data_IF_532865957336
#
_entry.id   IF_532865957336
#
_cell.length_a   1.000
_cell.length_b   1.000
_cell.length_c   1.000
_cell.angle_alpha   90.00
_cell.angle_beta   90.00
_cell.angle_gamma   90.00
#
_symmetry.space_group_name_H-M   'P 1'
#
loop_
_entity.id
_entity.type
_entity.pdbx_description
1 polymer ?
#
# COMPACT_ATOMS: atom_id res chain seq x y z
N UNK A 1 -62.29 -12.53 -6.84
CA UNK A 1 -61.60 -11.89 -8.08
C UNK A 1 -60.14 -11.39 -6.91
N UNK A 2 -59.19 -12.50 -6.88
CA UNK A 2 -57.62 -12.17 -6.52
C UNK A 2 -56.76 -11.97 -7.84
N UNK A 3 -56.45 -10.75 -8.10
CA UNK A 3 -55.37 -10.21 -8.38
C UNK A 3 -53.76 -9.88 -7.70
N UNK A 4 -52.92 -10.76 -8.06
CA UNK A 4 -52.23 -10.87 -7.25
C UNK A 4 -50.82 -9.46 -8.30
N UNK A 5 -50.62 -9.13 -7.25
CA UNK A 5 -48.94 -7.99 -7.25
C UNK A 5 -48.32 -8.91 -6.97
N UNK A 6 -46.90 -9.52 -8.30
CA UNK A 6 -46.13 -9.61 -7.93
C UNK A 6 -45.20 -9.34 -8.97
N UNK A 7 -44.20 -8.22 -9.58
CA UNK A 7 -43.30 -8.17 -10.45
C UNK A 7 -42.55 -7.00 -10.40
N UNK A 8 -42.59 -6.13 -9.41
CA UNK A 8 -41.57 -5.22 -8.95
C UNK A 8 -40.22 -5.22 -8.51
N UNK A 9 -40.23 -6.37 -7.76
CA UNK A 9 -38.95 -6.64 -7.30
C UNK A 9 -38.01 -7.09 -8.10
N UNK A 10 -38.53 -8.24 -9.57
CA UNK A 10 -37.50 -8.88 -9.82
C UNK A 10 -37.12 -7.85 -10.96
N UNK A 11 -37.87 -6.71 -10.81
CA UNK A 11 -37.11 -5.79 -12.46
C UNK A 11 -36.11 -5.03 -11.63
N UNK A 12 -36.21 -4.81 -10.57
CA UNK A 12 -35.27 -3.66 -9.78
C UNK A 12 -33.78 -4.64 -9.64
N UNK A 13 -33.69 -5.79 -8.87
CA UNK A 13 -32.70 -6.39 -8.85
C UNK A 13 -31.76 -6.20 -10.33
N UNK A 14 -32.65 -6.49 -11.40
CA UNK A 14 -31.77 -6.52 -12.89
C UNK A 14 -31.22 -5.52 -12.94
N UNK A 15 -31.66 -4.52 -13.11
CA UNK A 15 -31.67 -3.13 -13.03
C UNK A 15 -30.00 -2.71 -12.43
N UNK A 16 -29.96 -3.33 -11.16
CA UNK A 16 -28.91 -2.79 -10.31
C UNK A 16 -27.83 -3.58 -10.24
N UNK A 17 -28.00 -4.85 -10.29
CA UNK A 17 -26.88 -5.30 -11.24
C UNK A 17 -25.79 -5.25 -12.41
N UNK A 18 -27.08 -4.64 -13.36
CA UNK A 18 -26.39 -4.33 -14.86
C UNK A 18 -25.71 -2.65 -14.25
N UNK A 19 -26.15 -1.74 -13.55
CA UNK A 19 -25.10 -0.41 -13.41
C UNK A 19 -23.68 -0.96 -12.54
N UNK A 20 -24.22 -2.30 -11.82
CA UNK A 20 -22.79 -2.46 -11.06
C UNK A 20 -21.65 -3.38 -11.99
N UNK A 21 -22.29 -3.82 -12.96
CA UNK A 21 -21.18 -4.55 -14.05
C UNK A 21 -20.75 -3.57 -14.85
N UNK A 22 -21.58 -2.11 -15.19
CA UNK A 22 -21.16 -1.35 -16.59
C UNK A 22 -20.22 -0.39 -15.39
N UNK A 23 -20.64 -0.14 -14.23
CA UNK A 23 -19.59 0.76 -13.61
C UNK A 23 -18.15 0.04 -13.12
N UNK A 24 -17.95 -1.60 -13.04
CA UNK A 24 -16.58 -2.16 -12.77
C UNK A 24 -15.59 -2.39 -14.22
N UNK A 25 -16.67 -2.30 -15.68
CA UNK A 25 -16.40 -2.57 -16.56
C UNK A 25 -15.67 -1.11 -17.08
N UNK A 26 -16.46 -0.23 -16.90
CA UNK A 26 -15.52 1.29 -17.11
C UNK A 26 -14.63 1.44 -16.29
N UNK A 27 -14.32 0.92 -15.10
CA UNK A 27 -13.13 1.00 -14.19
C UNK A 27 -11.98 0.84 -14.61
N UNK A 28 -12.18 -0.57 -15.27
CA UNK A 28 -11.46 -1.83 -15.47
C UNK A 28 -10.47 -0.92 -16.94
N UNK A 29 -11.85 -0.26 -17.81
CA UNK A 29 -10.93 0.32 -19.11
C UNK A 29 -10.52 1.34 -18.77
N UNK A 30 -10.36 2.15 -17.49
CA UNK A 30 -9.75 3.24 -17.22
C UNK A 30 -8.60 2.99 -16.71
N UNK A 31 -8.75 1.55 -15.76
CA UNK A 31 -7.54 1.42 -14.95
C UNK A 31 -6.29 1.10 -16.41
N UNK A 32 -7.20 -0.48 -17.18
CA UNK A 32 -6.28 -0.53 -18.08
C UNK A 32 -5.69 0.68 -19.33
N UNK A 33 -6.28 2.28 -19.25
CA UNK A 33 -5.57 3.26 -20.14
C UNK A 33 -4.89 3.92 -19.19
N UNK A 34 -4.77 3.86 -17.62
CA UNK A 34 -3.55 4.62 -17.09
C UNK A 34 -2.79 3.55 -17.05
N UNK A 35 -2.37 2.90 -16.95
CA UNK A 35 -1.82 1.12 -17.35
C UNK A 35 -0.51 1.18 -18.66
N UNK A 36 -1.41 1.81 -19.56
CA UNK A 36 -0.73 1.63 -21.02
C UNK A 36 -0.35 3.60 -20.96
N UNK A 37 -1.17 4.33 -20.48
CA UNK A 37 -0.61 5.29 -20.10
C UNK A 37 0.96 5.81 -19.30
N UNK A 38 1.21 5.18 -18.37
CA UNK A 38 2.11 4.60 -17.29
C UNK A 38 3.07 4.64 -17.80
N UNK A 39 2.85 2.92 -19.03
CA UNK A 39 3.30 1.79 -19.72
C UNK A 39 4.58 3.12 -20.46
N UNK A 40 3.45 3.60 -21.59
CA UNK A 40 3.98 4.79 -22.47
C UNK A 40 5.27 5.52 -21.89
N UNK A 41 4.57 6.44 -20.63
CA UNK A 41 5.36 7.19 -20.57
C UNK A 41 7.19 6.55 -19.54
N UNK A 42 7.41 5.63 -19.29
CA UNK A 42 8.10 4.79 -18.61
C UNK A 42 8.80 4.52 -19.71
N UNK A 43 8.59 3.81 -20.89
CA UNK A 43 8.93 3.68 -22.37
C UNK A 43 9.93 4.47 -22.42
N UNK A 44 9.33 6.00 -22.76
CA UNK A 44 9.57 7.21 -23.36
C UNK A 44 10.81 7.60 -22.39
N UNK A 45 10.66 7.85 -21.07
CA UNK A 45 11.24 8.08 -20.76
C UNK A 45 12.49 7.51 -20.17
N UNK A 46 12.78 5.98 -20.17
CA UNK A 46 13.99 5.69 -19.76
C UNK A 46 14.91 5.56 -21.68
N UNK A 47 13.75 5.68 -22.35
CA UNK A 47 14.68 5.65 -23.67
C UNK A 47 15.40 6.89 -23.78
N UNK A 48 14.84 8.09 -23.44
CA UNK A 48 15.36 9.31 -23.74
C UNK A 48 16.36 10.12 -22.49
N UNK A 49 16.48 9.15 -21.59
CA UNK A 49 17.76 9.19 -20.84
C UNK A 49 19.00 9.26 -21.61
N UNK A 50 20.17 10.48 -21.01
CA UNK A 50 20.92 10.66 -21.72
C UNK A 50 22.13 9.74 -20.92
N UNK A 51 22.50 8.33 -21.73
CA UNK A 51 23.92 7.67 -21.69
C UNK A 51 23.04 6.34 -22.73
N UNK A 52 24.24 5.46 -22.97
CA UNK A 52 23.48 4.11 -24.06
C UNK A 52 23.20 3.56 -22.46
N UNK A 53 22.14 3.03 -22.41
CA UNK A 53 21.27 1.94 -21.28
C UNK A 53 22.36 0.66 -21.32
N UNK A 54 22.87 0.51 -22.29
CA UNK A 54 23.72 -1.10 -22.73
C UNK A 54 25.31 -0.76 -22.10
N UNK A 55 25.63 0.69 -21.49
CA UNK A 55 27.28 0.87 -21.57
C UNK A 55 27.77 0.40 -20.56
N UNK A 56 26.73 -0.11 -18.94
CA UNK A 56 27.17 -0.68 -18.22
C UNK A 56 26.86 -2.23 -18.49
N UNK A 57 26.38 -2.78 -19.11
CA UNK A 57 26.33 -4.14 -19.59
C UNK A 57 27.13 -4.96 -20.44
N UNK A 58 27.34 -3.36 -21.08
CA UNK A 58 28.23 -3.51 -22.91
C UNK A 58 30.03 -3.62 -21.95
N UNK A 59 30.64 -4.34 -21.43
CA UNK A 59 31.60 -3.34 -21.03
C UNK A 59 32.74 -3.41 -22.45
N UNK A 60 33.09 -2.08 -22.53
CA UNK A 60 34.02 -1.64 -23.44
C UNK A 60 34.58 -2.21 -23.97
N UNK A 61 35.58 -3.38 -22.90
CA UNK A 61 36.60 -4.68 -23.16
C UNK A 61 35.84 -5.64 -24.06
N UNK A 62 34.72 -5.45 -23.90
CA UNK A 62 33.87 -6.65 -25.07
C UNK A 62 33.92 -6.06 -26.32
N UNK A 63 34.37 -7.26 -27.21
CA UNK A 63 34.61 -6.70 -28.50
C UNK A 63 32.97 -6.55 -29.38
N UNK A 64 33.68 -5.67 -30.35
CA UNK A 64 31.76 -5.21 -31.46
C UNK A 64 31.48 -6.02 -31.18
N UNK A 65 31.32 -7.23 -32.19
CA UNK A 65 30.57 -8.71 -32.34
C UNK A 65 29.75 -9.21 -30.96
N UNK A 66 30.79 -8.91 -29.66
CA UNK A 66 29.76 -9.40 -28.74
C UNK A 66 28.82 -8.10 -27.87
N UNK A 67 29.16 -6.98 -28.19
CA UNK A 67 28.42 -6.15 -28.05
C UNK A 67 27.28 -5.63 -29.07
N UNK A 68 27.52 -5.94 -30.06
CA UNK A 68 26.49 -6.04 -30.98
C UNK A 68 25.39 -7.20 -30.69
N UNK A 69 25.88 -8.08 -30.61
CA UNK A 69 24.91 -9.57 -30.04
C UNK A 69 23.91 -9.23 -29.04
N UNK A 70 24.67 -8.75 -27.74
CA UNK A 70 24.02 -7.86 -27.11
C UNK A 70 22.91 -6.82 -27.42
N UNK A 71 23.17 -6.10 -27.51
CA UNK A 71 22.28 -5.45 -28.59
C UNK A 71 20.83 -5.73 -29.15
N UNK A 72 21.14 -6.40 -30.27
CA UNK A 72 20.27 -7.53 -30.56
C UNK A 72 19.68 -8.23 -29.87
N UNK A 73 20.32 -9.04 -28.78
CA UNK A 73 19.56 -9.66 -27.64
C UNK A 73 18.31 -8.99 -27.21
N UNK A 74 18.67 -7.90 -26.62
CA UNK A 74 18.00 -7.24 -25.95
C UNK A 74 17.02 -5.54 -26.74
N UNK A 75 17.57 -6.17 -28.11
CA UNK A 75 16.55 -5.72 -29.52
C UNK A 75 16.57 -4.33 -29.49
N UNK A 76 17.73 -3.33 -29.23
CA UNK A 76 17.83 -2.37 -29.08
C UNK A 76 18.13 -1.77 -30.55
N UNK A 77 18.46 -2.43 -31.23
CA UNK A 77 18.82 -2.28 -32.96
C UNK A 77 17.71 -1.88 -33.55
N UNK A 78 16.65 -2.68 -33.07
CA UNK A 78 14.72 -2.30 -33.67
C UNK A 78 14.64 -0.85 -34.01
N UNK A 79 13.73 -0.23 -34.64
CA UNK A 79 13.00 0.83 -34.91
C UNK A 79 12.05 1.33 -33.25
N UNK A 80 12.26 2.28 -32.63
CA UNK A 80 11.95 2.94 -31.94
C UNK A 80 10.20 1.72 -31.38
N UNK A 81 9.16 2.05 -32.17
CA UNK A 81 7.93 1.52 -32.78
C UNK A 81 7.71 0.20 -32.34
N UNK A 82 8.93 -0.25 -32.85
CA UNK A 82 9.21 -1.97 -32.82
C UNK A 82 9.55 -2.47 -31.41
N UNK A 83 10.45 -1.66 -30.71
CA UNK A 83 10.98 -1.81 -29.18
C UNK A 83 9.33 -1.58 -28.21
N UNK A 84 8.63 -0.52 -28.86
CA UNK A 84 7.56 -0.17 -28.04
C UNK A 84 6.61 -1.17 -27.73
N UNK A 85 6.31 -2.09 -29.04
CA UNK A 85 5.40 -2.94 -28.99
C UNK A 85 5.92 -4.34 -28.58
N UNK A 86 7.32 -4.59 -28.55
CA UNK A 86 8.35 -5.60 -27.96
C UNK A 86 7.95 -5.60 -26.06
N UNK A 87 7.98 -4.34 -26.12
CA UNK A 87 8.31 -4.06 -24.54
C UNK A 87 6.46 -3.94 -23.76
N UNK A 88 5.24 -4.06 -24.45
CA UNK A 88 4.00 -4.09 -24.12
C UNK A 88 3.89 -5.42 -24.39
N UNK A 89 4.33 -6.46 -25.15
CA UNK A 89 4.27 -7.52 -25.64
C UNK A 89 4.65 -8.36 -23.99
N UNK A 90 6.30 -7.89 -23.83
CA UNK A 90 6.83 -8.18 -22.78
C UNK A 90 5.95 -8.06 -21.12
N UNK A 91 5.49 -6.78 -21.39
CA UNK A 91 5.01 -6.21 -19.89
C UNK A 91 3.76 -7.90 -20.02
N UNK A 92 2.93 -7.98 -20.67
CA UNK A 92 1.91 -9.14 -20.75
C UNK A 92 2.44 -10.33 -20.01
N UNK A 93 3.49 -10.88 -20.94
CA UNK A 93 3.81 -12.22 -21.06
C UNK A 93 4.63 -12.60 -19.53
N UNK A 94 4.92 -11.11 -18.69
CA UNK A 94 5.85 -11.30 -17.73
C UNK A 94 7.29 -11.57 -17.82
N UNK A 95 7.50 -11.27 -19.06
CA UNK A 95 9.15 -11.45 -19.86
C UNK A 95 10.12 -10.30 -19.72
N UNK A 96 9.89 -9.75 -18.01
CA UNK A 96 10.83 -7.99 -17.89
C UNK A 96 12.27 -8.27 -18.24
N UNK A 97 12.69 -9.34 -18.81
CA UNK A 97 14.22 -9.42 -18.59
C UNK A 97 14.82 -9.65 -17.62
N UNK A 98 16.29 -9.10 -17.41
CA UNK A 98 17.47 -9.70 -16.18
C UNK A 98 17.83 -8.56 -15.85
N UNK A 99 18.16 -8.59 -14.68
CA UNK A 99 18.51 -7.61 -14.14
C UNK A 99 20.41 -7.33 -14.45
N UNK A 100 20.72 -5.95 -14.71
CA UNK A 100 21.95 -5.97 -15.27
C UNK A 100 22.93 -5.97 -14.05
N UNK A 101 22.42 -5.86 -13.10
CA UNK A 101 23.45 -6.11 -12.01
C UNK A 101 23.68 -7.23 -11.06
N UNK A 102 22.68 -8.28 -11.04
CA UNK A 102 22.48 -9.46 -10.69
C UNK A 102 22.23 -10.48 -11.32
N UNK A 103 21.99 -10.22 -12.75
CA UNK A 103 21.66 -11.21 -14.04
C UNK A 103 20.10 -12.05 -13.33
N UNK A 104 19.89 -11.66 -12.62
CA UNK A 104 18.52 -12.48 -11.74
C UNK A 104 17.28 -11.97 -13.36
N UNK A 105 16.35 -12.62 -13.15
CA UNK A 105 15.30 -12.32 -13.65
C UNK A 105 14.13 -11.66 -12.80
N UNK A 106 14.09 -10.36 -13.53
CA UNK A 106 13.51 -9.06 -13.25
C UNK A 106 12.09 -9.17 -11.84
N UNK A 107 11.04 -10.36 -12.83
CA UNK A 107 9.81 -10.47 -12.35
C UNK A 107 10.52 -11.32 -10.93
N UNK A 108 11.37 -12.22 -10.93
CA UNK A 108 11.49 -13.33 -9.71
C UNK A 108 11.84 -11.83 -8.43
N UNK A 109 12.89 -11.16 -8.69
CA UNK A 109 13.12 -10.00 -7.85
C UNK A 109 11.92 -9.13 -7.16
N UNK A 110 11.25 -8.91 -8.06
CA UNK A 110 10.34 -7.83 -7.95
C UNK A 110 8.77 -8.20 -6.88
N UNK A 111 8.91 -10.08 -7.72
CA UNK A 111 7.61 -10.96 -6.39
C UNK A 111 8.17 -10.62 -5.21
N UNK A 112 9.47 -11.47 -4.85
CA UNK A 112 10.22 -10.86 -3.73
C UNK A 112 9.97 -9.78 -3.22
N UNK A 113 10.36 -8.63 -3.62
CA UNK A 113 10.45 -7.07 -2.85
C UNK A 113 8.84 -7.31 -2.79
N UNK A 114 8.12 -7.44 -3.51
CA UNK A 114 6.45 -6.89 -3.35
C UNK A 114 5.70 -7.27 -2.02
N UNK A 115 6.24 -8.67 -1.70
CA UNK A 115 5.48 -9.35 -0.29
C UNK A 115 5.95 -8.96 0.74
N UNK A 116 7.96 -8.34 0.60
CA UNK A 116 8.39 -7.84 1.79
C UNK A 116 7.70 -5.98 2.08
N UNK A 117 7.18 -5.92 0.95
CA UNK A 117 6.61 -4.56 1.32
C UNK A 117 5.03 -4.82 1.95
N UNK A 118 4.48 -5.70 1.28
CA UNK A 118 3.07 -6.50 1.65
C UNK A 118 3.27 -6.23 3.23
N UNK A 119 4.51 -7.22 3.77
CA UNK A 119 4.33 -7.53 4.96
C UNK A 119 4.35 -6.37 6.01
N UNK A 120 5.34 -5.44 5.58
CA UNK A 120 5.84 -4.55 6.45
C UNK A 120 4.40 -3.42 6.80
N UNK A 121 3.45 -3.49 5.63
CA UNK A 121 2.74 -2.62 5.23
C UNK A 121 1.10 -3.45 6.37
N UNK A 122 1.09 -4.12 5.76
CA UNK A 122 0.10 -5.04 6.59
C UNK A 122 0.41 -5.12 8.18
N UNK A 123 1.48 -5.44 8.73
CA UNK A 123 1.57 -5.63 10.19
C UNK A 123 1.79 -3.85 10.83
N UNK A 124 1.98 -2.67 9.70
CA UNK A 124 2.29 -1.09 10.18
C UNK A 124 0.80 -0.76 10.44
N UNK A 125 0.00 -1.49 9.29
CA UNK A 125 -1.44 -0.45 9.45
C UNK A 125 -2.44 -1.17 10.38
N UNK A 126 -2.21 -2.88 10.73
CA UNK A 126 -2.92 -3.62 11.56
C UNK A 126 -2.24 -2.65 13.29
N UNK A 127 -1.45 -2.25 13.35
CA UNK A 127 -0.77 -1.08 14.49
C UNK A 127 -1.66 -0.34 14.77
N UNK A 128 -1.23 0.78 13.32
CA UNK A 128 -1.76 1.64 13.18
C UNK A 128 -3.56 1.65 13.41
N UNK A 129 -3.98 0.94 13.04
CA UNK A 129 -5.58 0.92 13.12
C UNK A 129 -5.87 0.04 14.62
N UNK A 130 -5.34 -0.77 14.84
CA UNK A 130 -5.96 -1.11 15.84
C UNK A 130 -5.08 -0.31 17.69
N UNK A 131 -4.49 1.09 17.37
CA UNK A 131 -4.01 1.90 18.42
C UNK A 131 -4.74 2.74 18.07
N UNK A 132 -5.39 2.92 16.90
CA UNK A 132 -5.81 4.58 16.16
C UNK A 132 -7.68 4.35 17.19
N UNK A 133 -8.29 3.06 16.87
CA UNK A 133 -9.68 2.67 16.97
C UNK A 133 -9.49 2.50 18.44
N UNK A 134 -8.60 2.13 19.05
CA UNK A 134 -9.21 1.69 20.86
C UNK A 134 -8.57 2.97 21.10
N UNK A 135 -7.58 4.23 20.78
CA UNK A 135 -7.43 5.49 20.93
C UNK A 135 -8.90 5.88 21.24
N UNK A 136 -8.75 6.01 19.73
CA UNK A 136 -10.07 7.16 19.41
C UNK A 136 -11.41 6.48 20.35
N UNK A 137 -11.85 5.49 20.47
CA UNK A 137 -12.97 5.13 21.10
C UNK A 137 -12.95 5.61 22.08
N UNK A 138 -11.72 5.70 22.92
CA UNK A 138 -11.59 6.00 24.70
C UNK A 138 -11.79 7.72 24.50
N UNK A 139 -11.08 8.50 23.58
CA UNK A 139 -11.21 9.17 23.68
C UNK A 139 -12.70 9.96 23.30
N UNK A 140 -13.88 9.70 22.13
CA UNK A 140 -14.72 10.27 22.33
C UNK A 140 -15.56 9.96 23.39
N UNK A 141 -15.38 8.48 23.72
CA UNK A 141 -16.29 8.25 25.12
C UNK A 141 -15.78 9.39 26.89
N UNK A 142 -14.61 9.55 26.58
CA UNK A 142 -14.19 10.97 27.23
C UNK A 142 -13.82 12.11 26.94
N UNK A 143 -14.53 12.72 26.04
CA UNK A 143 -15.04 13.68 25.46
C UNK A 143 -14.30 14.96 26.37
N UNK A 144 -13.16 16.06 25.90
CA UNK A 144 -12.87 17.40 26.63
C UNK A 144 -11.74 16.69 27.78
N UNK A 145 -11.23 15.65 27.64
CA UNK A 145 -10.63 15.03 29.29
C UNK A 145 -9.17 15.31 28.95
N UNK A 146 -8.25 15.12 29.46
CA UNK A 146 -6.93 15.01 29.42
C UNK A 146 -6.01 14.78 28.43
N UNK A 147 -6.81 12.84 28.27
CA UNK A 147 -6.40 12.02 27.21
C UNK A 147 -6.46 12.39 25.66
N UNK A 148 -8.06 13.40 25.61
CA UNK A 148 -8.59 13.14 24.42
C UNK A 148 -7.54 14.38 23.81
N UNK A 149 -7.15 15.59 25.10
CA UNK A 149 -6.33 16.22 24.44
C UNK A 149 -5.07 16.57 23.67
N UNK A 150 -4.60 15.63 24.82
CA UNK A 150 -3.32 15.17 24.63
C UNK A 150 -2.78 14.21 23.60
N UNK A 151 -3.78 13.27 23.26
CA UNK A 151 -3.40 12.18 22.03
C UNK A 151 -3.83 12.90 21.02
N UNK A 152 -4.92 14.18 20.69
CA UNK A 152 -4.94 14.70 19.45
C UNK A 152 -3.72 15.61 19.45
N UNK A 153 -3.15 16.28 20.69
CA UNK A 153 -1.99 17.29 19.92
C UNK A 153 -1.36 16.08 19.59
N UNK A 154 -0.21 14.96 20.69
CA UNK A 154 0.80 14.12 20.07
C UNK A 154 0.25 13.32 18.51
N UNK A 155 -0.54 13.04 18.14
CA UNK A 155 -0.87 12.09 17.25
C UNK A 155 -0.88 13.23 16.02
N UNK A 156 -1.40 14.46 15.89
CA UNK A 156 -1.28 15.39 15.05
C UNK A 156 0.57 15.76 14.73
N UNK A 157 0.71 16.20 16.07
CA UNK A 157 2.65 16.34 15.68
C UNK A 157 3.51 14.98 14.94
N UNK A 158 3.30 13.94 15.35
CA UNK A 158 3.32 12.76 14.85
C UNK A 158 3.22 12.64 13.17
N UNK A 159 2.11 12.97 12.59
CA UNK A 159 1.77 13.20 11.63
C UNK A 159 2.17 14.11 10.93
N UNK A 160 2.76 15.51 11.65
CA UNK A 160 3.48 16.37 10.64
C UNK A 160 4.58 16.43 10.40
N UNK A 161 5.44 15.70 10.96
CA UNK A 161 6.60 15.23 10.97
C UNK A 161 6.64 14.47 9.88
N UNK A 162 8.03 14.32 8.61
CA UNK A 162 8.18 13.34 7.52
C UNK A 162 8.56 12.31 8.01
N UNK A 163 8.13 11.40 7.61
CA UNK A 163 7.94 9.53 8.23
C UNK A 163 9.63 9.32 8.15
N UNK A 164 10.76 10.26 7.05
CA UNK A 164 11.84 9.92 7.06
C UNK A 164 12.50 10.83 8.34
N UNK A 165 12.03 11.73 8.96
CA UNK A 165 12.61 12.62 10.54
C UNK A 165 12.43 11.47 11.14
N UNK A 166 11.15 10.97 11.20
CA UNK A 166 10.64 10.29 12.49
C UNK A 166 11.71 8.68 12.72
N UNK A 167 12.18 8.06 11.19
CA UNK A 167 12.80 7.35 11.17
C UNK A 167 13.67 7.00 11.29
N UNK A 168 14.74 8.26 10.48
CA UNK A 168 16.25 8.48 11.07
C UNK A 168 16.50 8.98 12.86
N UNK A 169 15.46 9.72 13.25
CA UNK A 169 15.42 9.92 14.94
C UNK A 169 15.17 8.74 15.24
N UNK A 170 14.65 7.54 15.31
CA UNK A 170 14.56 6.39 15.83
C UNK A 170 15.91 5.88 15.32
N UNK A 171 16.18 5.32 14.63
CA UNK A 171 17.68 4.85 14.30
C UNK A 171 18.92 5.26 15.06
N UNK A 172 18.65 6.79 15.10
CA UNK A 172 20.02 7.56 16.15
C UNK A 172 19.60 7.13 17.53
N UNK A 173 18.58 7.21 18.14
CA UNK A 173 18.39 6.81 19.31
C UNK A 173 18.30 5.87 19.82
N UNK A 174 17.39 4.81 19.64
CA UNK A 174 17.25 3.31 19.50
C UNK A 174 17.87 2.39 19.09
N UNK A 175 18.67 2.63 17.89
CA UNK A 175 19.62 1.50 17.51
C UNK A 175 20.64 2.08 18.10
N UNK A 176 21.06 3.29 17.24
CA UNK A 176 23.15 3.65 17.25
C UNK A 176 22.96 4.18 19.14
N UNK A 177 22.30 4.81 19.34
CA UNK A 177 22.60 5.17 21.07
C UNK A 177 22.46 4.67 21.90
N UNK A 178 21.15 3.61 22.05
CA UNK A 178 20.83 2.49 23.48
C UNK A 178 21.17 1.33 22.56
N UNK A 179 21.27 0.79 21.48
CA UNK A 179 21.91 -0.29 20.77
C UNK A 179 20.66 -1.84 21.11
N UNK A 180 19.52 -1.10 21.26
CA UNK A 180 18.06 -1.77 21.37
C UNK A 180 17.58 -2.34 20.11
N UNK A 181 17.79 -1.74 19.03
CA UNK A 181 17.17 -2.42 18.17
C UNK A 181 18.43 -2.74 16.96
N UNK A 182 18.37 -3.14 15.53
CA UNK A 182 18.91 -3.29 14.44
C UNK A 182 18.73 -1.99 13.56
N UNK A 183 20.20 -2.07 13.22
CA UNK A 183 20.26 -0.29 11.79
C UNK A 183 19.06 -0.90 10.77
N UNK A 184 18.75 -1.60 10.67
CA UNK A 184 18.06 -2.08 9.49
C UNK A 184 18.63 -3.58 8.67
N UNK A 185 17.42 -3.66 7.47
CA UNK A 185 17.79 -4.73 6.67
C UNK A 185 16.05 -5.73 7.40
N UNK A 186 15.51 -7.16 7.36
CA UNK A 186 14.60 -8.16 7.59
C UNK A 186 15.16 -8.75 9.06
N UNK A 187 16.35 -8.88 8.61
CA UNK A 187 17.27 -10.09 9.45
C UNK A 187 18.70 -10.03 9.81
N UNK A 188 19.29 -10.27 10.93
CA UNK A 188 20.69 -10.58 10.97
C UNK A 188 21.53 -11.05 9.82
N UNK A 189 22.19 -10.94 9.07
CA UNK A 189 23.16 -11.39 8.26
C UNK A 189 23.55 -13.30 8.91
N UNK A 190 23.14 -14.07 8.38
CA UNK A 190 23.57 -15.39 8.71
C UNK A 190 22.29 -16.43 8.93
N UNK A 191 21.02 -15.25 9.78
CA UNK A 191 19.97 -15.76 10.46
C UNK A 191 19.03 -16.08 9.32
N UNK A 192 18.82 -16.91 8.14
CA UNK A 192 17.66 -17.03 7.37
C UNK A 192 17.03 -18.66 7.94
N UNK A 193 15.78 -18.51 8.83
CA UNK A 193 15.70 -20.08 8.75
C UNK A 193 15.17 -20.76 7.27
N UNK A 194 14.84 -22.03 7.21
CA UNK A 194 14.73 -22.58 6.03
C UNK A 194 13.09 -22.39 5.57
N UNK A 195 12.05 -21.82 6.39
CA UNK A 195 10.78 -21.83 5.98
C UNK A 195 10.59 -20.94 6.33
N UNK A 196 9.41 -20.14 5.57
CA UNK A 196 8.59 -18.85 5.27
C UNK A 196 7.98 -18.12 6.82
N UNK A 197 7.37 -19.47 7.42
CA UNK A 197 6.57 -18.90 8.83
C UNK A 197 8.10 -19.11 9.62
N UNK A 198 8.48 -19.83 9.82
CA UNK A 198 9.60 -19.83 11.18
C UNK A 198 10.69 -18.71 11.00
N UNK A 199 10.45 -18.01 9.94
CA UNK A 199 11.47 -16.61 9.47
C UNK A 199 10.30 -15.31 10.22
N UNK A 200 9.38 -15.28 9.34
CA UNK A 200 7.97 -14.24 10.05
C UNK A 200 7.95 -14.24 11.28
N UNK A 201 7.76 -15.59 12.07
CA UNK A 201 7.68 -15.20 13.71
C UNK A 201 8.84 -15.74 14.35
N UNK A 202 10.05 -15.56 13.65
CA UNK A 202 11.86 -15.54 14.32
C UNK A 202 11.76 -14.08 15.25
N UNK A 203 12.45 -14.14 16.28
CA UNK A 203 12.52 -12.86 17.18
C UNK A 203 13.37 -12.02 16.52
N UNK A 204 14.62 -12.58 15.80
CA UNK A 204 15.37 -11.72 14.98
C UNK A 204 14.59 -10.96 13.76
N UNK A 205 14.00 -11.43 12.87
CA UNK A 205 12.56 -10.72 12.09
C UNK A 205 11.86 -9.56 12.68
N UNK A 206 10.70 -10.64 13.96
CA UNK A 206 10.07 -9.14 14.81
C UNK A 206 11.08 -8.12 15.23
N UNK A 207 12.25 -8.71 16.13
CA UNK A 207 12.92 -7.42 16.60
C UNK A 207 13.26 -5.74 15.02
N UNK A 208 13.93 -6.81 14.12
CA UNK A 208 13.90 -5.88 12.47
C UNK A 208 12.49 -5.21 12.05
N UNK A 209 11.41 -5.20 12.22
CA UNK A 209 10.32 -4.97 11.94
C UNK A 209 9.65 -3.75 12.94
N UNK A 210 10.32 -3.42 14.19
CA UNK A 210 9.42 -3.06 14.77
C UNK A 210 9.99 -1.17 14.80
N UNK A 211 11.06 -0.92 14.56
CA UNK A 211 11.27 0.55 13.90
C UNK A 211 10.74 0.70 12.73
N UNK A 212 10.42 0.39 11.54
CA UNK A 212 9.44 0.21 10.60
C UNK A 212 8.38 0.36 10.92
N UNK A 213 8.10 -0.44 11.80
CA UNK A 213 6.42 -0.31 12.24
C UNK A 213 6.18 0.59 12.67
N UNK A 214 7.11 1.04 13.81
CA UNK A 214 6.62 2.35 14.56
C UNK A 214 6.64 3.80 14.33
N UNK A 215 7.52 3.68 12.92
CA UNK A 215 8.02 5.30 12.24
C UNK A 215 6.35 5.13 10.65
N UNK A 216 5.82 4.15 10.55
CA UNK A 216 4.30 3.90 10.07
C UNK A 216 3.37 4.14 10.63
N UNK A 217 3.43 3.30 12.09
CA UNK A 217 1.81 3.60 12.97
C UNK A 217 2.11 5.37 12.99
N UNK A 218 3.07 5.59 13.79
CA UNK A 218 3.30 7.38 13.75
C UNK A 218 2.96 8.06 12.95
N UNK A 219 3.34 7.72 11.92
CA UNK A 219 2.48 9.05 10.78
C UNK A 219 1.33 8.52 10.06
N UNK A 220 1.09 7.11 10.71
CA UNK A 220 -0.73 7.29 9.82
C UNK A 220 -1.07 7.08 11.10
N UNK A 221 -1.44 7.65 12.16
CA UNK A 221 -1.81 7.32 13.69
C UNK A 221 -2.96 7.93 13.66
N UNK A 222 -3.40 9.49 13.48
CA UNK A 222 -3.74 10.29 13.69
C UNK A 222 -5.00 10.19 12.93
N UNK A 223 -5.13 9.85 11.56
CA UNK A 223 -6.39 9.70 10.82
C UNK A 223 -7.29 8.95 11.36
N UNK A 224 -7.03 7.55 11.29
CA UNK A 224 -7.97 6.34 11.94
C UNK A 224 -8.21 6.51 13.52
N UNK A 225 -7.51 7.18 14.56
CA UNK A 225 -7.80 7.54 15.71
C UNK A 225 -9.05 9.35 15.61
N UNK A 226 -8.89 9.92 14.77
CA UNK A 226 -9.31 10.86 14.81
C UNK A 226 -11.22 11.04 14.14
N UNK A 227 -10.65 10.21 13.57
CA UNK A 227 -12.04 9.46 12.63
C UNK A 227 -12.97 8.89 13.77
N UNK A 228 -12.52 7.74 14.56
CA UNK A 228 -13.14 7.11 15.53
C UNK A 228 -13.83 7.99 16.34
N UNK A 229 -12.93 8.70 17.22
CA UNK A 229 -13.29 9.67 18.27
C UNK A 229 -14.52 10.79 17.77
N UNK A 230 -14.47 11.60 16.65
CA UNK A 230 -15.51 12.55 15.86
C UNK A 230 -16.73 11.14 15.72
N UNK A 231 -16.89 10.32 15.25
CA UNK A 231 -17.65 9.22 14.75
C UNK A 231 -18.15 8.76 16.08
N UNK A 232 -17.60 8.53 16.83
CA UNK A 232 -18.12 8.22 18.34
C UNK A 232 -19.08 9.52 19.05
N UNK A 233 -18.36 10.81 18.89
CA UNK A 233 -19.26 11.67 19.68
C UNK A 233 -20.95 11.82 18.71
N UNK A 234 -20.46 11.58 17.59
CA UNK A 234 -21.67 11.71 16.67
C UNK A 234 -22.62 10.44 17.21
N UNK A 235 -22.12 9.44 17.10
CA UNK A 235 -22.98 8.44 17.68
C UNK A 235 -23.91 8.44 19.03
N UNK A 236 -22.94 8.90 20.11
CA UNK A 236 -22.84 8.75 21.26
C UNK A 236 -24.17 10.02 21.41
N UNK A 237 -24.68 10.81 20.64
CA UNK A 237 -25.64 11.70 20.82
C UNK A 237 -26.92 11.04 19.97
N UNK A 238 -27.08 9.74 19.31
CA UNK A 238 -28.30 9.20 19.13
C UNK A 238 -29.00 8.75 19.91
N UNK A 239 -30.23 8.63 19.37
CA UNK A 239 -31.50 7.86 20.49
C UNK A 239 -31.50 6.46 20.82
N UNK A 240 -30.59 5.74 20.01
CA UNK A 240 -30.39 4.17 20.30
C UNK A 240 -29.36 4.16 21.36
N UNK A 241 -28.67 4.87 21.89
CA UNK A 241 -27.38 4.97 22.31
C UNK A 241 -28.20 5.17 23.79
N UNK A 242 -28.61 6.78 23.60
CA UNK A 242 -29.43 6.90 24.93
C UNK A 242 -30.70 6.22 25.41
N UNK A 243 -31.52 5.42 24.55
CA UNK A 243 -32.25 3.76 25.58
C UNK A 243 -31.28 2.98 26.21
N UNK A 244 -30.09 2.73 25.32
CA UNK A 244 -29.26 1.25 26.35
C UNK A 244 -28.96 2.04 27.40
N UNK A 245 -28.78 3.34 27.16
CA UNK A 245 -28.85 3.90 28.92
C UNK A 245 -29.52 3.75 29.84
N UNK A 246 -30.59 4.11 28.97
CA UNK A 246 -32.13 4.35 30.48
C UNK A 246 -32.19 3.03 30.65
N UNK A 247 -32.05 1.75 29.57
CA UNK A 247 -31.98 0.40 30.34
C UNK A 247 -31.11 0.07 31.40
N UNK A 248 -30.05 0.54 31.96
CA UNK A 248 -29.38 0.33 32.95
C UNK A 248 -28.28 -0.47 32.59
N UNK A 249 -27.67 -0.55 31.04
CA UNK A 249 -26.58 -1.15 30.76
C UNK A 249 -25.46 -0.42 31.41
N UNK A 250 -24.36 -1.33 31.56
CA UNK A 250 -23.17 -0.73 32.09
C UNK A 250 -22.43 -0.16 30.69
N UNK A 251 -21.92 1.03 31.31
CA UNK A 251 -21.17 2.64 30.62
C UNK A 251 -20.11 1.77 29.40
N UNK A 252 -19.38 0.32 29.98
CA UNK A 252 -18.43 -0.08 28.97
C UNK A 252 -19.08 -1.36 27.91
N UNK A 253 -20.10 -2.02 28.30
CA UNK A 253 -21.61 -2.45 27.12
C UNK A 253 -21.74 -1.48 26.29
N UNK A 254 -22.38 0.15 26.60
CA UNK A 254 -23.18 1.23 25.81
C UNK A 254 -21.58 1.36 24.73
N UNK A 255 -20.22 1.92 25.72
CA UNK A 255 -18.81 2.29 24.77
C UNK A 255 -19.09 1.12 23.35
N UNK A 256 -18.65 -0.25 23.90
CA UNK A 256 -17.96 -1.33 23.15
C UNK A 256 -19.22 -1.84 21.75
N UNK A 257 -20.25 -1.70 22.59
CA UNK A 257 -21.38 -2.61 21.70
C UNK A 257 -22.19 -2.06 20.82
N UNK A 258 -22.70 -0.83 21.55
CA UNK A 258 -23.46 0.10 20.93
C UNK A 258 -23.05 1.04 19.99
N UNK A 259 -22.01 1.92 21.11
CA UNK A 259 -21.09 3.06 20.21
C UNK A 259 -20.50 2.73 19.49
N UNK A 260 -19.39 2.07 19.61
CA UNK A 260 -18.04 1.97 18.62
C UNK A 260 -18.62 0.98 17.70
N UNK A 261 -19.14 0.26 17.99
CA UNK A 261 -19.81 -1.05 16.49
C UNK A 261 -20.11 -0.05 15.24
N UNK A 262 -20.94 1.39 15.69
CA UNK A 262 -21.49 1.88 14.63
C UNK A 262 -20.54 3.07 14.47
N UNK A 263 -19.56 3.76 14.95
CA UNK A 263 -18.44 4.35 14.76
C UNK A 263 -17.77 3.80 14.14
N UNK A 264 -17.20 2.40 13.92
CA UNK A 264 -16.37 1.43 13.09
C UNK A 264 -16.79 1.54 11.54
N UNK A 265 -17.68 2.04 11.63
CA UNK A 265 -18.23 1.87 10.02
C UNK A 265 -17.17 3.34 9.29
N UNK A 266 -17.14 4.27 9.66
CA UNK A 266 -16.72 5.54 9.23
C UNK A 266 -14.92 5.10 9.09
N UNK A 267 -14.56 4.39 10.09
CA UNK A 267 -12.90 3.48 10.04
C UNK A 267 -12.75 2.59 9.29
N UNK A 268 -13.64 2.01 9.00
CA UNK A 268 -13.50 0.55 7.79
C UNK A 268 -13.53 1.27 6.36
N UNK A 269 -14.07 2.82 6.65
CA UNK A 269 -14.55 3.23 4.93
C UNK A 269 -12.77 3.92 4.96
N UNK A 270 -11.76 4.28 5.84
CA UNK A 270 -10.87 4.77 5.84
C UNK A 270 -9.70 4.04 5.73
N UNK A 271 -9.76 3.04 6.22
CA UNK A 271 -9.10 1.48 6.35
C UNK A 271 -8.59 1.58 4.80
N UNK A 272 -9.97 1.76 3.74
CA UNK A 272 -10.08 0.82 2.24
C UNK A 272 -9.35 2.25 1.53
N UNK A 273 -9.46 3.36 1.72
CA UNK A 273 -8.45 4.56 1.70
C UNK A 273 -6.89 4.49 1.72
N UNK A 274 -6.73 4.26 3.36
CA UNK A 274 -5.29 4.28 3.47
C UNK A 274 -4.56 3.24 2.59
N UNK A 275 -5.18 2.07 3.10
CA UNK A 275 -4.68 0.45 2.34
C UNK A 275 -4.10 0.60 0.87
N UNK A 276 -4.99 1.95 -0.18
CA UNK A 276 -4.43 1.75 -1.37
C UNK A 276 -3.18 3.11 -1.16
N UNK A 277 -3.21 4.09 -0.63
CA UNK A 277 -2.18 5.20 -0.25
C UNK A 277 -0.98 4.30 0.13
N UNK A 278 -0.84 3.54 1.10
CA UNK A 278 0.04 2.95 1.79
C UNK A 278 1.29 2.28 0.64
N UNK A 279 0.52 1.51 0.18
CA UNK A 279 1.40 0.48 -0.58
C UNK A 279 2.33 1.19 -2.04
N UNK A 280 1.66 2.56 -1.95
CA UNK A 280 2.36 3.57 -3.01
C UNK A 280 3.50 4.07 -2.10
N UNK A 281 3.66 4.75 -1.12
CA UNK A 281 3.93 5.35 -0.44
C UNK A 281 5.28 5.23 0.37
N UNK A 282 5.65 3.66 0.26
CA UNK A 282 6.58 3.32 1.50
C UNK A 282 8.38 3.32 1.12
N UNK A 283 8.22 4.01 -0.13
CA UNK A 283 10.11 3.96 -0.60
C UNK A 283 10.82 4.75 0.65
N UNK A 284 9.95 5.71 0.97
CA UNK A 284 11.19 6.63 2.23
C UNK A 284 11.21 5.83 3.12
N UNK A 285 10.35 4.89 4.09
CA UNK A 285 11.06 3.57 4.84
C UNK A 285 11.52 2.55 4.97
N UNK A 286 11.40 1.97 3.71
CA UNK A 286 12.04 1.03 2.84
C UNK A 286 13.55 1.77 3.14
N UNK A 287 13.80 2.83 2.31
CA UNK A 287 15.19 3.81 2.02
C UNK A 287 16.20 3.56 3.40
N UNK A 288 15.00 4.19 4.48
CA UNK A 288 15.83 4.53 5.96
C UNK A 288 16.20 3.26 6.38
N UNK A 289 15.24 2.26 6.75
CA UNK A 289 15.38 1.15 7.12
C UNK A 289 16.00 0.40 6.33
N UNK A 290 17.06 0.36 5.67
CA UNK A 290 17.27 -1.00 4.16
C UNK A 290 15.97 -1.87 4.39
N UNK A 291 15.12 -1.72 4.29
CA UNK A 291 14.09 -3.46 4.52
C UNK A 291 13.83 -3.12 2.73
N UNK A 292 14.11 -4.45 2.66
CA UNK A 292 14.16 -5.15 1.03
C UNK A 292 12.69 -5.18 0.53
N UNK A 293 11.86 -3.84 0.33
CA UNK A 293 10.87 -3.96 -0.54
C UNK A 293 11.17 -3.15 -1.86
N UNK A 294 9.85 -3.64 -2.16
CA UNK A 294 9.51 -2.54 -3.24
C UNK A 294 10.24 -0.72 -3.41
N UNK A 295 9.75 -0.37 -2.94
CA UNK A 295 10.47 1.01 -2.59
C UNK A 295 11.50 1.16 -3.03
N UNK A 296 12.17 0.74 -1.78
CA UNK A 296 14.23 0.13 -1.85
C UNK A 296 14.78 -0.33 -2.75
N UNK A 297 14.24 -1.04 -3.86
CA UNK A 297 14.56 -1.51 -4.92
C UNK A 297 14.57 -0.84 -6.35
N UNK A 298 13.38 0.11 -6.19
CA UNK A 298 13.49 1.26 -7.57
C UNK A 298 14.79 2.06 -6.98
N UNK A 299 14.46 2.43 -6.00
CA UNK A 299 15.68 3.54 -5.48
C UNK A 299 17.12 3.08 -6.05
N UNK A 300 17.12 1.42 -5.72
CA UNK A 300 18.48 0.77 -5.86
C UNK A 300 18.92 0.70 -7.24
N UNK A 301 17.92 0.45 -7.81
CA UNK A 301 18.07 0.34 -9.64
C UNK A 301 18.16 1.25 -10.00
N UNK A 302 17.46 2.84 -9.92
CA UNK A 302 17.61 4.09 -10.10
C UNK A 302 19.16 4.54 -10.41
N UNK A 303 19.43 4.14 -9.09
CA UNK A 303 21.09 4.56 -8.08
C UNK A 303 22.04 3.98 -9.21
N UNK A 304 21.78 2.64 -9.59
CA UNK A 304 23.02 1.30 -10.33
C UNK A 304 22.81 1.49 -11.59
N UNK A 305 21.72 2.11 -12.17
CA UNK A 305 21.22 2.28 -13.46
C UNK A 305 20.86 0.87 -14.29
N UNK A 306 20.05 -0.18 -13.29
CA UNK A 306 19.54 -1.57 -13.60
C UNK A 306 18.47 -0.98 -14.25
N UNK A 307 18.31 -0.31 -15.27
CA UNK A 307 16.87 -0.08 -16.11
C UNK A 307 15.78 -0.83 -16.14
N UNK A 308 16.32 -1.99 -16.37
CA UNK A 308 15.24 -3.59 -16.85
C UNK A 308 14.62 -3.05 -14.88
N UNK A 309 14.98 -3.19 -13.62
CA UNK A 309 14.63 -3.11 -12.44
C UNK A 309 14.04 -2.22 -12.08
N UNK A 310 14.72 -1.34 -12.53
CA UNK A 310 14.14 0.23 -12.66
C UNK A 310 12.23 0.56 -12.98
N UNK A 311 12.60 0.38 -14.55
CA UNK A 311 11.36 0.48 -15.49
C UNK A 311 10.28 -0.77 -14.67
N UNK A 312 10.26 -1.68 -14.27
CA UNK A 312 9.78 -2.81 -14.14
C UNK A 312 9.18 -2.30 -12.43
N UNK A 313 9.54 -2.06 -11.90
CA UNK A 313 9.43 -1.38 -10.38
C UNK A 313 8.60 0.00 -10.15
N UNK A 314 8.79 0.65 -11.11
CA UNK A 314 7.93 1.52 -10.85
C UNK A 314 6.18 0.98 -12.09
N UNK A 315 6.47 0.75 -12.82
CA UNK A 315 5.59 -0.16 -13.58
C UNK A 315 4.60 -0.99 -12.31
N UNK A 316 5.19 -2.32 -11.61
CA UNK A 316 4.83 -2.97 -10.87
C UNK A 316 3.89 -2.16 -9.64
N UNK A 317 4.79 -0.83 -9.00
CA UNK A 317 4.13 -0.15 -8.37
C UNK A 317 2.91 0.58 -8.92
N UNK A 318 3.07 1.16 -10.08
CA UNK A 318 1.27 1.88 -10.67
C UNK A 318 0.42 0.41 -10.51
N UNK A 319 0.61 -0.39 -10.73
CA UNK A 319 -0.02 -1.77 -10.72
C UNK A 319 -0.84 -2.19 -9.84
N UNK A 320 0.30 -1.89 -8.91
CA UNK A 320 -0.39 -2.58 -7.51
C UNK A 320 -1.60 -0.94 -6.83
N UNK A 321 -0.67 0.05 -6.86
CA UNK A 321 -1.88 1.55 -6.57
C UNK A 321 -3.07 1.65 -7.55
N UNK A 322 -3.23 1.09 -8.61
CA UNK A 322 -4.51 0.62 -9.39
C UNK A 322 -5.53 -0.27 -9.30
N UNK A 323 -4.71 -1.37 -9.00
CA UNK A 323 -5.07 -3.21 -8.57
C UNK A 323 -5.89 -2.74 -6.97
N UNK A 324 -4.93 -2.10 -6.21
CA UNK A 324 -5.55 -1.39 -4.77
C UNK A 324 -7.44 -0.61 -5.16
N UNK A 325 -6.99 0.53 -5.95
CA UNK A 325 -7.94 1.58 -5.57
C UNK A 325 -8.98 0.52 -6.27
N UNK A 326 -8.84 0.05 -7.38
CA UNK A 326 -9.52 -1.08 -7.52
C UNK A 326 -10.65 -1.90 -6.92
N UNK A 327 -9.58 -2.83 -5.87
CA UNK A 327 -10.04 -3.16 -4.79
C UNK A 327 -11.15 -2.40 -3.54
N UNK A 328 -10.44 -0.97 -3.35
CA UNK A 328 -11.29 0.03 -2.79
C UNK A 328 -12.65 0.51 -2.67
N UNK A 329 -12.78 0.56 -4.45
CA UNK A 329 -13.78 1.48 -5.13
C UNK A 329 -14.65 -0.15 -4.85
N UNK A 330 -14.53 -1.45 -5.34
CA UNK A 330 -15.31 -2.31 -5.44
C UNK A 330 -15.48 -2.75 -3.57
N UNK A 331 -14.86 -2.48 -2.65
CA UNK A 331 -15.38 -2.83 -1.48
C UNK A 331 -16.19 -1.73 -0.62
N UNK A 332 -16.69 -0.31 -1.81
CA UNK A 332 -17.22 0.97 -1.14
C UNK A 332 -18.78 0.51 -1.72
N UNK A 333 -18.61 -0.07 -3.03
CA UNK A 333 -19.75 -1.00 -3.35
C UNK A 333 -20.69 -2.16 -2.40
N UNK A 334 -19.92 -2.77 -1.83
CA UNK A 334 -20.11 -3.80 -1.21
C UNK A 334 -20.55 -3.10 0.21
N UNK A 335 -19.73 -2.06 1.21
CA UNK A 335 -20.03 -1.79 2.65
C UNK A 335 -21.54 -0.40 2.24
N UNK A 336 -20.79 0.08 1.23
CA UNK A 336 -22.39 1.46 1.74
C UNK A 336 -23.08 1.18 0.07
N UNK A 337 -24.41 0.28 0.63
CA UNK A 337 -25.47 0.03 -0.34
C UNK A 337 -26.04 1.82 -1.07
N UNK A 338 -26.08 2.75 -0.50
CA UNK A 338 -26.60 4.20 -0.76
C UNK A 338 -25.93 5.11 -1.59
N UNK A 339 -24.74 4.58 -1.77
CA UNK A 339 -23.67 5.04 -3.05
C UNK A 339 -24.50 4.46 -4.26
N UNK A 340 -25.69 5.35 -4.42
CA UNK A 340 -25.81 5.39 -5.96
C UNK A 340 -24.83 5.46 -7.31
N UNK A 341 -24.36 4.95 -7.62
CA UNK A 341 -23.34 4.45 -8.83
C UNK A 341 -23.89 5.03 -9.97
N UNK A 342 -23.91 6.65 -10.13
CA UNK A 342 -24.39 7.20 -11.04
C UNK A 342 -24.40 8.72 -11.01
N UNK A 343 -23.37 9.45 -10.99
CA UNK A 343 -23.55 11.07 -10.97
C UNK A 343 -21.99 10.94 -12.00
#
# INVERSE_FOLDING_TARGET
>A
GGAGLPRAEASFDVSEKNSVKEYILRRLLYSAMTLLAIATILFVMFRLMPGDPTAQVISPALDEVAQRRMREAFGLDQPMIVQFFLYLKNLVTLEWGRSFTTSEKVFDILVYRFWNTMLLMAVGLLLTFAIGISVGMVMGWRRGGKLDLGATVVSLVMQSAPPFITGILLLIVLSYRLDLFPTGGMSSPGNRPGDLLDFIVSADFLHHLVLPTITITAYYLATPMLIMRDSMLEVLGSDYVEFARAKGLPPGRVMIRHAARNALLAVVTIFSILLGFAIGGQVIVETVFSWPGMGLAMVEAAARHDYPVAQASFLMLAVIVIVMNLVVDISYCWLDPRIRLGS
#
